data_IF_372950247711
#
_entry.id   IF_372950247711
#
_cell.length_a   1.000
_cell.length_b   1.000
_cell.length_c   1.000
_cell.angle_alpha   90.00
_cell.angle_beta   90.00
_cell.angle_gamma   90.00
#
_symmetry.space_group_name_H-M   'P 1'
#
loop_
_entity.id
_entity.type
_entity.pdbx_description
1 polymer ?
#
# COMPACT_ATOMS: atom_id res chain seq x y z
N UNK A 1 8.41 -18.82 8.70
CA UNK A 1 9.00 -19.51 7.52
C UNK A 1 7.75 -21.40 7.06
N UNK A 2 7.24 -21.42 8.58
CA UNK A 2 6.73 -22.62 8.60
C UNK A 2 5.41 -22.56 7.82
N UNK A 3 4.57 -21.23 7.95
CA UNK A 3 3.04 -21.36 7.33
C UNK A 3 3.16 -20.80 6.26
N UNK A 4 3.98 -20.75 5.31
CA UNK A 4 4.57 -20.39 3.89
C UNK A 4 4.33 -21.74 2.92
N UNK A 5 5.05 -22.23 3.70
CA UNK A 5 5.12 -23.93 2.78
C UNK A 5 3.93 -24.82 3.53
N UNK A 6 3.08 -24.28 4.53
CA UNK A 6 1.99 -25.07 4.48
C UNK A 6 1.61 -24.72 3.67
N UNK A 7 1.02 -23.46 3.14
CA UNK A 7 -0.19 -22.56 1.94
C UNK A 7 0.13 -23.25 1.00
N UNK A 8 1.68 -23.38 0.48
CA UNK A 8 1.90 -24.09 -1.11
C UNK A 8 1.63 -25.53 -0.80
N UNK A 9 1.68 -26.18 0.18
CA UNK A 9 1.55 -27.62 0.17
C UNK A 9 -0.21 -27.50 0.28
N UNK A 10 -1.27 -27.48 0.71
CA UNK A 10 -2.37 -26.68 0.84
C UNK A 10 -2.72 -26.71 -0.76
N UNK A 11 -2.35 -25.87 -1.63
CA UNK A 11 -2.81 -25.44 -2.68
C UNK A 11 -2.22 -26.44 -3.55
N UNK A 12 -0.94 -27.08 -3.84
CA UNK A 12 -0.81 -28.04 -4.52
C UNK A 12 -1.93 -29.32 -4.26
N UNK A 13 -2.42 -29.82 -2.62
CA UNK A 13 -3.17 -30.85 -3.00
C UNK A 13 -4.56 -30.47 -3.39
N UNK A 14 -5.18 -29.42 -3.26
CA UNK A 14 -6.38 -29.10 -3.93
C UNK A 14 -6.33 -28.50 -5.63
N UNK A 15 -5.10 -28.39 -6.45
CA UNK A 15 -4.81 -28.35 -7.64
C UNK A 15 -5.10 -29.85 -8.16
N UNK A 16 -3.87 -31.15 -7.20
CA UNK A 16 -4.26 -32.11 -7.74
C UNK A 16 -5.94 -33.00 -7.48
N UNK A 17 -6.34 -32.32 -6.49
CA UNK A 17 -7.90 -33.01 -6.18
C UNK A 17 -8.75 -32.76 -7.46
N UNK A 18 -8.08 -31.28 -7.72
CA UNK A 18 -9.58 -30.93 -8.91
C UNK A 18 -9.36 -31.04 -9.81
N UNK A 19 -7.99 -31.34 -10.73
CA UNK A 19 -7.61 -32.37 -11.33
C UNK A 19 -7.79 -33.71 -11.79
N UNK A 20 -8.27 -34.47 -10.51
CA UNK A 20 -8.59 -35.61 -10.55
C UNK A 20 -9.55 -35.80 -10.47
N UNK A 21 -10.67 -34.94 -9.81
CA UNK A 21 -12.49 -34.91 -9.96
C UNK A 21 -12.49 -34.55 -11.63
N UNK A 22 -11.88 -33.85 -12.10
CA UNK A 22 -11.94 -33.48 -13.64
C UNK A 22 -12.24 -34.49 -14.75
N UNK A 23 -10.79 -35.36 -13.85
CA UNK A 23 -10.47 -36.59 -15.01
C UNK A 23 -11.65 -38.06 -14.80
N UNK A 24 -12.18 -37.77 -13.19
CA UNK A 24 -13.23 -38.45 -13.12
C UNK A 24 -14.64 -38.33 -13.53
N UNK A 25 -14.67 -37.25 -13.59
CA UNK A 25 -16.29 -36.28 -14.69
C UNK A 25 -15.63 -36.38 -15.67
N UNK A 26 -14.85 -36.34 -16.71
CA UNK A 26 -14.69 -35.90 -18.33
C UNK A 26 -14.78 -37.81 -19.03
N UNK A 27 -15.75 -37.84 -20.15
CA UNK A 27 -15.85 -38.81 -21.00
C UNK A 27 -14.12 -39.11 -21.31
N UNK A 28 -14.41 -40.64 -21.16
CA UNK A 28 -12.59 -41.38 -21.45
C UNK A 28 -11.88 -41.03 -22.63
N UNK A 29 -12.61 -40.25 -23.78
CA UNK A 29 -12.08 -40.23 -24.80
C UNK A 29 -11.05 -39.01 -24.90
N UNK A 30 -11.54 -37.72 -24.04
CA UNK A 30 -11.07 -36.82 -23.54
C UNK A 30 -10.39 -36.10 -22.34
N UNK A 31 -10.62 -37.19 -21.43
CA UNK A 31 -9.64 -37.05 -20.11
C UNK A 31 -8.72 -36.84 -19.44
N UNK A 32 -8.38 -37.39 -20.79
CA UNK A 32 -6.31 -37.03 -20.36
C UNK A 32 -6.24 -35.73 -20.98
N UNK A 33 -7.17 -35.48 -22.05
CA UNK A 33 -6.97 -34.31 -23.10
C UNK A 33 -7.70 -33.04 -21.45
N UNK A 34 -8.36 -32.84 -20.93
CA UNK A 34 -9.25 -32.07 -20.49
C UNK A 34 -7.91 -32.26 -18.80
N UNK A 35 -7.50 -32.89 -18.32
CA UNK A 35 -6.22 -32.70 -16.90
C UNK A 35 -5.06 -32.19 -17.41
N UNK A 36 -4.85 -32.49 -18.78
CA UNK A 36 -3.43 -31.71 -19.43
C UNK A 36 -3.92 -30.36 -19.49
N UNK A 37 -5.18 -29.53 -20.00
CA UNK A 37 -5.23 -28.44 -20.31
C UNK A 37 -5.96 -27.81 -19.05
N UNK A 38 -6.35 -28.33 -18.19
CA UNK A 38 -6.55 -27.81 -16.48
C UNK A 38 -5.19 -27.52 -16.23
N UNK A 39 -4.58 -28.56 -15.97
CA UNK A 39 -2.92 -28.23 -15.67
C UNK A 39 -1.94 -27.17 -16.32
N UNK A 40 -2.00 -27.19 -17.85
CA UNK A 40 -1.39 -26.41 -18.45
C UNK A 40 -2.42 -24.45 -18.36
N UNK A 41 -3.61 -24.40 -18.22
CA UNK A 41 -4.05 -23.00 -18.07
C UNK A 41 -3.76 -22.69 -16.38
N UNK A 42 -4.16 -23.81 -15.22
CA UNK A 42 -3.89 -23.39 -13.91
C UNK A 42 -2.42 -23.18 -13.66
N UNK A 43 -1.89 -23.80 -14.27
CA UNK A 43 0.10 -23.46 -13.72
C UNK A 43 0.60 -22.39 -14.23
N UNK A 44 0.19 -21.41 -15.46
CA UNK A 44 0.75 -20.39 -15.41
C UNK A 44 -0.54 -18.95 -15.11
N UNK A 45 -1.62 -19.28 -14.64
CA UNK A 45 -2.40 -18.10 -13.70
C UNK A 45 -2.48 -18.78 -12.26
N UNK A 46 -1.97 -20.04 -11.78
CA UNK A 46 -1.62 -20.04 -10.36
C UNK A 46 -0.07 -19.27 -10.16
N UNK A 47 0.43 -19.05 -11.20
CA UNK A 47 2.08 -18.52 -10.89
C UNK A 47 1.92 -16.85 -11.16
N UNK A 48 1.30 -16.75 -11.99
CA UNK A 48 1.08 -15.22 -12.10
C UNK A 48 -0.06 -14.83 -10.79
N UNK A 49 -0.93 -15.26 -10.28
CA UNK A 49 -1.73 -14.84 -8.87
C UNK A 49 -0.47 -14.83 -7.93
N UNK A 50 0.10 -15.73 -7.67
CA UNK A 50 1.25 -15.64 -6.83
C UNK A 50 2.33 -14.65 -7.05
N UNK A 51 2.44 -13.96 -8.17
CA UNK A 51 3.46 -13.32 -8.72
C UNK A 51 2.55 -11.46 -7.74
N UNK A 52 1.35 -11.46 -8.08
CA UNK A 52 0.29 -10.85 -7.56
C UNK A 52 0.24 -10.52 -6.10
N UNK A 53 -0.01 -11.48 -5.67
CA UNK A 53 0.31 -11.97 -4.44
C UNK A 53 1.16 -11.16 -3.68
N UNK A 54 2.57 -11.66 -3.88
CA UNK A 54 3.46 -11.07 -3.38
C UNK A 54 3.94 -9.47 -4.00
N UNK A 55 3.52 -9.06 -4.70
CA UNK A 55 3.75 -7.58 -5.34
C UNK A 55 2.62 -7.14 -4.26
N UNK A 56 1.42 -7.57 -3.80
CA UNK A 56 0.92 -6.62 -3.20
C UNK A 56 1.19 -6.59 -1.46
N UNK A 57 1.76 -7.96 -0.99
CA UNK A 57 2.66 -7.87 0.28
C UNK A 57 3.56 -6.66 0.54
N UNK A 58 4.72 -7.07 -0.68
CA UNK A 58 5.34 -5.32 -0.64
C UNK A 58 5.00 -4.33 -1.22
N UNK A 59 3.88 -3.93 -1.66
CA UNK A 59 3.06 -2.51 -1.49
C UNK A 59 2.50 -2.38 0.03
N UNK A 60 1.79 -3.96 0.53
CA UNK A 60 1.10 -3.33 1.84
C UNK A 60 2.34 -3.03 2.95
N UNK A 61 3.47 -3.60 2.96
CA UNK A 61 4.54 -3.80 3.82
C UNK A 61 5.03 -2.10 3.57
N UNK A 62 5.44 -1.63 2.33
CA UNK A 62 5.82 -0.59 1.98
C UNK A 62 4.78 0.80 2.48
N UNK A 63 3.86 0.22 2.90
CA UNK A 63 2.61 1.82 3.34
C UNK A 63 1.99 1.24 4.94
N UNK A 64 3.04 0.12 5.75
CA UNK A 64 3.45 0.49 7.57
C UNK A 64 4.09 1.74 7.56
N UNK A 65 3.78 3.12 8.14
CA UNK A 65 4.84 4.03 8.35
C UNK A 65 5.13 3.57 10.05
N UNK A 66 6.53 3.36 9.50
CA UNK A 66 7.38 3.15 10.54
C UNK A 66 8.01 4.15 11.46
N UNK A 67 7.12 4.84 11.67
CA UNK A 67 6.87 6.16 12.59
C UNK A 67 6.28 5.74 14.14
N UNK A 68 5.98 5.20 14.47
CA UNK A 68 5.14 4.70 15.72
C UNK A 68 6.38 4.27 16.59
N UNK A 69 7.29 5.06 16.93
CA UNK A 69 8.32 4.56 17.84
C UNK A 69 7.73 4.53 18.89
N UNK A 70 7.71 3.96 20.03
CA UNK A 70 6.32 3.41 21.50
C UNK A 70 7.10 5.34 22.42
N UNK A 71 6.21 6.00 21.98
CA UNK A 71 6.44 6.94 23.07
C UNK A 71 5.96 6.51 24.23
N UNK A 72 7.44 6.01 25.19
CA UNK A 72 7.12 6.13 26.40
C UNK A 72 6.69 7.14 26.78
N UNK A 73 5.71 7.18 27.89
CA UNK A 73 4.98 8.19 28.38
C UNK A 73 5.68 7.99 30.12
N UNK A 74 7.06 9.18 29.11
CA UNK A 74 8.07 9.99 30.38
C UNK A 74 6.57 11.11 30.21
N UNK A 75 6.76 11.24 31.79
CA UNK A 75 5.28 12.59 32.18
C UNK A 75 5.47 13.69 31.12
N UNK A 76 4.88 14.74 30.77
CA UNK A 76 4.74 15.64 30.06
C UNK A 76 5.39 17.03 30.86
N UNK A 77 6.96 17.06 30.36
CA UNK A 77 7.39 17.66 30.43
C UNK A 77 7.54 19.10 30.16
N UNK A 78 6.41 20.16 30.75
CA UNK A 78 6.19 21.29 30.61
C UNK A 78 7.37 22.10 30.06
N UNK A 79 7.71 21.82 28.72
CA UNK A 79 8.70 22.32 27.84
C UNK A 79 8.16 23.78 27.81
N UNK A 80 8.64 24.91 29.12
CA UNK A 80 8.96 26.13 28.57
C UNK A 80 8.04 26.69 27.50
N UNK A 81 6.76 27.21 27.51
CA UNK A 81 6.55 28.09 26.19
C UNK A 81 7.36 28.89 26.21
N UNK A 82 8.21 28.75 24.90
CA UNK A 82 8.31 30.16 24.10
C UNK A 82 7.55 31.80 24.39
N UNK A 83 7.78 32.48 24.71
CA UNK A 83 6.91 33.94 24.32
C UNK A 83 6.15 33.79 23.47
N UNK A 84 5.35 34.35 23.30
CA UNK A 84 4.42 34.74 22.13
C UNK A 84 5.54 36.00 21.71
N UNK A 85 4.72 36.32 20.46
CA UNK A 85 4.47 36.36 19.14
C UNK A 85 5.21 36.22 17.94
N UNK A 86 5.16 35.90 16.80
CA UNK A 86 4.03 37.75 16.08
C UNK A 86 3.22 37.08 14.61
N UNK A 87 1.93 37.74 14.70
CA UNK A 87 1.41 38.27 13.15
C UNK A 87 1.36 37.56 12.22
N UNK A 88 0.08 36.77 11.90
CA UNK A 88 0.26 35.51 10.49
C UNK A 88 -0.60 36.31 9.90
N UNK A 89 -0.58 36.59 8.58
CA UNK A 89 -1.45 37.27 7.64
C UNK A 89 -2.10 35.98 6.63
N UNK A 90 -2.95 36.38 6.40
CA UNK A 90 -4.01 35.40 5.23
C UNK A 90 -3.65 36.13 4.20
N UNK A 91 -3.31 34.58 3.13
CA UNK A 91 -2.54 35.06 1.59
C UNK A 91 -3.35 33.82 0.87
N UNK A 92 -3.63 34.30 -0.26
CA UNK A 92 -4.42 32.82 -1.57
C UNK A 92 -3.27 32.73 -2.66
N UNK A 93 -3.51 31.56 -2.57
CA UNK A 93 -2.41 30.83 -3.86
C UNK A 93 -2.40 31.01 -4.87
N UNK A 94 -1.86 31.52 -5.90
CA UNK A 94 -2.11 32.33 -7.00
C UNK A 94 -2.20 30.86 -8.13
N UNK A 95 -2.02 29.91 -7.28
CA UNK A 95 -2.45 28.95 -8.64
C UNK A 95 -3.64 27.89 -8.29
N UNK A 96 -4.19 27.60 -7.14
CA UNK A 96 -5.39 27.25 -6.55
C UNK A 96 -6.28 27.76 -5.76
N UNK A 97 -5.83 29.15 -5.51
CA UNK A 97 -6.88 30.31 -4.92
C UNK A 97 -7.29 29.80 -3.49
N UNK A 98 -6.48 28.27 -2.81
CA UNK A 98 -6.73 28.44 -1.38
C UNK A 98 -5.93 29.35 -0.10
N UNK A 99 -6.58 29.62 0.83
CA UNK A 99 -6.46 30.87 1.62
C UNK A 99 -5.98 29.96 2.67
N UNK A 100 -4.29 30.29 2.57
CA UNK A 100 -3.01 29.81 3.80
C UNK A 100 -2.80 31.35 4.98
N UNK A 101 -2.54 30.82 5.67
CA UNK A 101 -1.96 31.42 7.00
C UNK A 101 -0.80 31.59 6.65
N UNK A 102 0.40 32.28 6.73
CA UNK A 102 1.65 32.38 6.39
C UNK A 102 2.03 33.41 6.97
N UNK A 103 3.15 33.33 8.38
CA UNK A 103 4.09 34.49 9.01
C UNK A 103 4.69 35.49 8.39
N UNK A 104 4.14 36.88 8.78
CA UNK A 104 4.54 38.21 7.93
C UNK A 104 6.05 38.49 7.78
N UNK A 105 6.96 37.26 8.30
CA UNK A 105 8.42 37.11 7.76
C UNK A 105 8.42 36.47 6.77
N UNK A 106 7.84 35.41 6.22
CA UNK A 106 7.87 34.76 5.48
C UNK A 106 8.01 34.69 3.83
N UNK A 107 9.52 34.94 3.05
CA UNK A 107 9.59 35.40 1.90
C UNK A 107 9.01 34.57 1.29
N UNK A 108 8.86 33.08 0.99
CA UNK A 108 8.49 32.07 0.46
C UNK A 108 7.32 30.90 1.33
N UNK A 109 6.14 30.66 0.95
CA UNK A 109 5.22 30.00 1.34
C UNK A 109 4.97 28.81 0.16
N UNK A 110 4.85 27.23 0.94
CA UNK A 110 4.63 26.07 0.33
C UNK A 110 2.59 25.98 0.20
N UNK A 111 2.30 25.88 -0.78
CA UNK A 111 0.52 25.39 -0.95
C UNK A 111 0.52 24.59 -0.31
N UNK A 112 -0.39 23.95 0.61
CA UNK A 112 -0.73 22.88 1.50
C UNK A 112 -1.62 22.09 0.00
N UNK A 113 -2.65 22.48 -0.82
CA UNK A 113 -3.67 22.12 -1.51
C UNK A 113 -2.76 21.56 -2.80
N UNK A 114 -2.03 22.12 -3.79
CA UNK A 114 -1.23 21.83 -4.78
C UNK A 114 0.29 21.71 -4.73
N UNK A 115 0.91 21.66 -3.20
CA UNK A 115 2.53 21.32 -3.24
C UNK A 115 3.49 22.48 -3.64
N UNK A 116 2.66 23.48 -4.41
CA UNK A 116 3.56 24.41 -5.21
C UNK A 116 4.06 25.27 -4.05
N UNK A 117 5.37 25.97 -4.54
CA UNK A 117 6.49 26.95 -3.37
C UNK A 117 6.45 28.14 -4.62
N UNK A 118 5.43 29.59 -3.70
CA UNK A 118 5.19 30.66 -4.23
C UNK A 118 5.73 31.44 -3.32
N UNK A 119 6.38 32.52 -4.29
CA UNK A 119 6.76 33.92 -3.27
C UNK A 119 5.90 34.74 -2.66
N UNK A 120 6.00 35.21 -1.64
CA UNK A 120 5.26 36.20 -0.68
C UNK A 120 4.99 37.49 -1.36
N UNK A 121 4.11 37.90 -1.98
CA UNK A 121 3.91 39.26 -2.37
C UNK A 121 4.35 40.13 -0.77
N UNK A 122 5.17 41.46 -1.41
CA UNK A 122 5.64 42.13 -0.39
C UNK A 122 4.44 43.26 0.25
#
# INVERSE_FOLDING_TARGET
MLNAWLYVLIAVIVWLSCGVAAYLAGPERYAGRLFWLTLAFMGPLGIAAALIMKTIEDFAQSSAPDHLTPIKLAAPQSKTAPAAPPDKRKIRCPHCNAELLVGKTAARFKCVKCNEVSKTPD
#
